data_IF_410213602916
#
_entry.id   IF_410213602916
#
_cell.length_a   1.000
_cell.length_b   1.000
_cell.length_c   1.000
_cell.angle_alpha   90.00
_cell.angle_beta   90.00
_cell.angle_gamma   90.00
#
_symmetry.space_group_name_H-M   'P 1'
#
loop_
_entity.id
_entity.type
_entity.pdbx_description
1 polymer ?
#
# COMPACT_ATOMS: atom_id res chain seq x y z
N UNK A 1 10.20 -0.61 17.85
CA UNK A 1 10.64 0.96 17.42
C UNK A 1 8.77 1.15 17.06
N UNK A 2 8.12 1.68 17.31
CA UNK A 2 6.44 1.60 16.92
C UNK A 2 6.88 2.95 15.41
N UNK A 3 6.34 2.32 14.45
CA UNK A 3 6.47 3.26 13.23
C UNK A 3 6.22 4.52 12.94
N UNK A 4 5.22 5.27 14.17
CA UNK A 4 5.11 6.60 14.29
C UNK A 4 6.33 7.34 14.58
N UNK A 5 7.29 6.89 15.89
CA UNK A 5 8.13 7.65 16.10
C UNK A 5 9.16 7.59 14.90
N UNK A 6 9.84 6.65 13.85
CA UNK A 6 10.30 7.01 13.19
C UNK A 6 9.94 7.68 11.95
N UNK A 7 8.66 8.07 11.69
CA UNK A 7 8.43 9.06 10.64
C UNK A 7 8.10 10.07 11.34
N UNK A 8 8.29 10.72 12.38
CA UNK A 8 8.86 12.01 13.33
C UNK A 8 10.38 12.34 13.01
N UNK A 9 10.98 11.43 13.28
CA UNK A 9 12.50 11.28 12.90
C UNK A 9 13.19 12.06 11.69
N UNK A 10 11.97 11.02 10.87
CA UNK A 10 12.43 11.05 9.21
C UNK A 10 11.93 12.53 8.86
N UNK A 11 11.06 12.85 9.40
CA UNK A 11 10.28 14.29 8.97
C UNK A 11 11.35 15.51 9.55
N UNK A 12 11.81 15.25 10.68
CA UNK A 12 13.24 16.22 11.47
C UNK A 12 14.23 16.02 10.73
N UNK A 13 14.64 15.32 9.87
CA UNK A 13 15.49 14.82 9.26
C UNK A 13 15.38 15.11 7.98
N UNK A 14 14.21 16.01 7.40
CA UNK A 14 13.71 16.79 6.26
C UNK A 14 13.68 15.46 4.71
N UNK A 15 13.02 14.08 5.22
CA UNK A 15 12.97 13.52 4.21
C UNK A 15 11.51 13.43 3.74
N UNK A 16 11.97 13.80 2.28
CA UNK A 16 10.49 14.09 1.20
C UNK A 16 9.48 12.80 0.91
N UNK A 17 10.07 11.87 1.11
CA UNK A 17 9.27 10.44 0.86
C UNK A 17 9.38 9.09 1.34
N UNK A 18 8.50 8.23 1.70
CA UNK A 18 8.53 7.00 2.22
C UNK A 18 7.92 5.99 1.70
N UNK A 19 8.54 4.89 1.54
CA UNK A 19 7.96 3.92 1.02
C UNK A 19 7.54 2.74 1.72
N UNK A 20 5.95 2.04 2.16
CA UNK A 20 5.27 1.10 3.05
C UNK A 20 5.64 0.21 2.16
N UNK A 21 6.81 -0.66 2.39
CA UNK A 21 6.64 -2.06 1.92
C UNK A 21 7.60 -2.99 2.89
N UNK A 22 7.71 -4.22 2.72
CA UNK A 22 8.55 -5.41 3.70
C UNK A 22 8.40 -7.02 3.15
N UNK A 23 8.89 -7.86 3.90
CA UNK A 23 9.06 -9.00 3.70
C UNK A 23 7.37 -9.93 3.99
N UNK A 24 6.63 -8.94 4.33
CA UNK A 24 4.88 -8.98 4.32
C UNK A 24 4.07 -7.90 4.10
N UNK A 25 2.78 -8.46 3.74
CA UNK A 25 1.64 -7.24 2.84
C UNK A 25 1.19 -5.71 3.69
N UNK A 26 1.80 -4.95 3.39
CA UNK A 26 1.56 -3.68 4.53
C UNK A 26 -0.45 -3.40 4.97
N UNK A 27 -0.94 -3.98 4.14
CA UNK A 27 -2.26 -3.69 4.31
C UNK A 27 -2.75 -4.51 5.58
N UNK A 28 -2.05 -5.33 5.84
CA UNK A 28 -2.41 -6.36 7.18
C UNK A 28 -1.62 -5.91 8.83
N UNK A 29 -1.08 -4.86 8.04
CA UNK A 29 -0.74 -3.65 9.65
C UNK A 29 -1.85 -3.36 10.55
N UNK A 30 -2.58 -3.68 11.49
CA UNK A 30 -3.65 -2.84 12.10
C UNK A 30 -3.62 -1.56 12.08
N UNK A 31 -2.48 -1.21 12.44
CA UNK A 31 -2.65 0.48 12.44
C UNK A 31 -2.55 0.74 10.96
N UNK A 32 -2.28 0.46 9.55
CA UNK A 32 -1.45 0.77 8.80
C UNK A 32 -2.59 2.19 8.08
N UNK A 33 -3.72 2.39 8.44
CA UNK A 33 -4.65 3.54 8.23
C UNK A 33 -3.97 5.23 9.02
N UNK A 34 -3.67 4.79 10.51
CA UNK A 34 -3.18 5.52 11.20
C UNK A 34 -1.77 6.06 11.11
N UNK A 35 -0.72 5.08 10.25
CA UNK A 35 0.20 5.33 10.10
C UNK A 35 0.44 6.32 8.50
N UNK A 36 -0.80 5.52 7.62
CA UNK A 36 -0.66 6.85 6.74
C UNK A 36 -1.00 8.23 6.44
N UNK A 37 -2.21 8.95 7.63
CA UNK A 37 -2.57 9.72 8.21
C UNK A 37 -1.36 10.37 8.79
N UNK A 38 -0.88 9.89 9.45
CA UNK A 38 0.67 9.96 10.30
C UNK A 38 1.51 10.76 9.81
N UNK A 39 1.68 10.07 8.42
CA UNK A 39 2.96 10.53 7.24
C UNK A 39 2.48 11.38 6.51
N UNK A 40 1.67 11.75 5.93
CA UNK A 40 0.47 12.57 5.49
C UNK A 40 0.51 13.90 6.44
N UNK A 41 0.32 14.15 7.67
CA UNK A 41 0.38 15.02 8.30
C UNK A 41 1.68 15.42 8.87
N UNK A 42 2.83 14.99 8.77
CA UNK A 42 4.33 15.19 8.75
C UNK A 42 4.43 15.96 7.30
N UNK A 43 3.92 15.74 5.97
CA UNK A 43 4.11 16.36 4.32
C UNK A 43 5.06 15.74 3.97
N UNK A 44 4.83 14.06 4.74
CA UNK A 44 5.82 13.05 3.34
C UNK A 44 4.99 12.55 2.34
N UNK A 45 6.00 12.31 1.25
CA UNK A 45 5.15 12.27 0.44
C UNK A 45 5.19 10.62 0.70
N UNK A 46 3.79 10.06 0.10
CA UNK A 46 3.82 8.55 0.47
C UNK A 46 3.64 7.49 -0.63
N UNK A 47 4.49 6.19 -0.50
CA UNK A 47 4.12 5.67 -1.52
C UNK A 47 4.03 4.24 -0.87
N UNK A 48 3.10 2.86 -1.41
CA UNK A 48 3.28 1.81 -0.54
C UNK A 48 3.20 0.88 -1.56
N UNK A 49 3.70 -0.49 -1.38
CA UNK A 49 3.90 -1.49 -2.23
C UNK A 49 2.80 -2.59 -1.77
N UNK A 50 1.97 -3.06 -2.47
CA UNK A 50 1.14 -4.24 -2.10
C UNK A 50 0.64 -5.15 -3.02
N UNK A 51 0.54 -6.37 -2.53
CA UNK A 51 0.17 -7.62 -3.15
C UNK A 51 -1.71 -7.16 -3.91
N UNK A 52 -2.44 -6.20 -3.57
CA UNK A 52 -3.79 -5.88 -3.93
C UNK A 52 -4.79 -6.41 -3.58
N UNK A 53 -4.37 -7.49 -2.52
CA UNK A 53 -5.72 -7.86 -2.07
C UNK A 53 -6.47 -7.45 -1.16
N UNK A 54 -6.33 -6.63 -0.55
CA UNK A 54 -7.40 -6.07 0.82
C UNK A 54 -6.61 -4.47 0.35
N UNK A 55 -6.31 -3.92 -0.48
CA UNK A 55 -6.92 -2.63 -1.60
C UNK A 55 -7.96 -2.09 -0.66
N UNK A 56 -9.22 -2.27 -0.38
CA UNK A 56 -10.82 -1.89 0.14
C UNK A 56 -9.59 -1.12 1.76
N UNK A 57 -9.23 -1.60 2.36
CA UNK A 57 -8.33 -1.11 3.70
C UNK A 57 -7.69 0.58 3.43
N UNK A 58 -7.43 0.41 2.17
CA UNK A 58 -6.50 2.02 1.91
C UNK A 58 -7.57 3.18 1.32
N UNK A 59 -8.91 2.57 0.89
CA UNK A 59 -9.84 3.75 0.35
C UNK A 59 -10.07 4.63 1.19
N UNK A 60 -9.97 5.29 2.47
CA UNK A 60 -10.11 5.73 3.62
C UNK A 60 -9.27 6.97 3.27
N UNK A 61 -8.14 6.56 2.90
CA UNK A 61 -6.51 7.54 3.17
C UNK A 61 -6.04 7.65 1.41
N UNK A 62 -6.83 7.41 0.50
CA UNK A 62 -6.22 6.88 -1.22
C UNK A 62 -5.60 8.67 -1.15
N UNK A 63 -6.57 9.61 -0.99
CA UNK A 63 -5.53 10.69 -1.25
C UNK A 63 -4.71 11.16 -0.46
N UNK A 64 -4.07 10.50 0.13
CA UNK A 64 -2.87 10.60 0.75
C UNK A 64 -1.44 10.05 0.36
N UNK A 65 -1.44 8.97 -1.04
CA UNK A 65 -0.79 8.49 -1.76
C UNK A 65 -0.10 9.32 -2.84
N UNK A 66 1.04 9.38 -2.84
CA UNK A 66 1.48 9.71 -4.09
C UNK A 66 1.96 8.17 -5.58
N UNK A 67 1.69 7.61 -4.88
CA UNK A 67 1.81 5.91 -5.90
C UNK A 67 1.29 4.87 -4.67
N UNK A 68 0.58 4.55 -5.17
CA UNK A 68 0.69 3.05 -5.28
C UNK A 68 1.02 1.93 -6.46
N UNK A 69 1.75 0.98 -5.71
CA UNK A 69 2.51 0.26 -6.29
C UNK A 69 1.72 -1.06 -5.92
N UNK A 70 1.02 -1.95 -7.29
CA UNK A 70 0.37 -3.51 -6.75
C UNK A 70 1.18 -4.59 -7.70
N UNK A 71 1.96 -5.64 -6.81
CA UNK A 71 2.35 -6.74 -7.16
C UNK A 71 1.77 -7.66 -7.70
N UNK A 72 1.25 -7.61 -9.08
CA UNK A 72 0.83 -8.06 -9.71
C UNK A 72 1.20 -9.48 -10.88
N UNK A 73 2.34 -9.19 -11.02
CA UNK A 73 3.90 -10.21 -11.70
C UNK A 73 3.38 -11.52 -13.06
N UNK A 74 2.26 -11.03 -13.30
CA UNK A 74 1.33 -12.22 -14.16
C UNK A 74 0.62 -11.59 -14.85
N UNK A 75 0.48 -12.12 -16.21
CA UNK A 75 -0.39 -11.53 -17.37
C UNK A 75 -2.04 -12.13 -17.35
N UNK A 76 -1.60 -13.12 -16.65
CA UNK A 76 -2.93 -14.34 -16.87
C UNK A 76 -3.61 -15.02 -15.18
N UNK A 77 -4.67 -15.32 -15.56
CA UNK A 77 -4.91 -15.98 -13.95
C UNK A 77 -3.89 -17.07 -13.44
N UNK A 78 -3.67 -18.32 -14.59
CA UNK A 78 -2.51 -19.65 -14.49
C UNK A 78 -1.18 -19.21 -13.94
N UNK A 79 -0.90 -17.81 -14.71
CA UNK A 79 0.92 -17.61 -14.20
C UNK A 79 0.44 -17.01 -13.27
N UNK A 80 -0.64 -16.14 -12.24
CA UNK A 80 -0.68 -15.40 -11.28
C UNK A 80 -0.81 -16.36 -10.29
N UNK A 81 -1.75 -17.39 -10.64
CA UNK A 81 -1.72 -19.05 -9.46
C UNK A 81 -0.37 -19.87 -9.35
N UNK A 82 0.38 -20.03 -10.70
CA UNK A 82 2.26 -20.36 -10.90
C UNK A 82 2.71 -19.74 -9.74
N UNK A 83 2.85 -18.18 -9.96
CA UNK A 83 4.08 -17.23 -9.11
C UNK A 83 3.41 -17.29 -8.02
N UNK A 84 2.17 -17.14 -7.18
CA UNK A 84 1.45 -16.42 -6.10
C UNK A 84 1.35 -17.29 -5.45
N UNK A 85 0.94 -18.93 -6.02
CA UNK A 85 0.39 -20.06 -5.03
C UNK A 85 -0.90 -19.87 -4.67
N UNK A 86 -1.65 -18.56 -4.66
CA UNK A 86 -3.21 -18.10 -4.85
C UNK A 86 -3.63 -18.15 -5.86
N UNK A 87 -5.09 -17.97 -5.60
CA UNK A 87 -6.29 -17.91 -7.01
C UNK A 87 -6.93 -16.95 -6.84
N UNK A 88 -6.33 -15.55 -6.91
CA UNK A 88 -6.44 -14.06 -6.19
C UNK A 88 -7.05 -12.85 -7.48
N UNK A 89 -6.47 -13.40 -8.77
CA UNK A 89 -5.72 -12.76 -9.97
C UNK A 89 -6.66 -11.95 -9.82
N UNK A 90 -8.23 -12.83 -10.65
CA UNK A 90 -9.35 -11.88 -10.94
C UNK A 90 -9.93 -10.76 -9.77
N UNK A 91 -10.18 -11.13 -8.70
CA UNK A 91 -10.36 -10.45 -7.24
C UNK A 91 -9.02 -9.13 -7.42
N UNK A 92 -7.80 -9.28 -6.79
CA UNK A 92 -6.91 -8.08 -7.45
C UNK A 92 -7.12 -7.02 -8.48
N UNK A 93 -7.45 -8.00 -9.79
CA UNK A 93 -8.14 -6.56 -10.74
C UNK A 93 -8.95 -6.12 -10.60
N UNK A 94 -10.46 -6.79 -10.06
CA UNK A 94 -11.84 -6.01 -9.29
C UNK A 94 -11.16 -4.77 -8.40
N UNK A 95 -10.01 -5.29 -7.45
CA UNK A 95 -10.37 -4.22 -6.84
C UNK A 95 -9.03 -3.44 -7.38
N UNK A 96 -8.49 -3.14 -8.72
CA UNK A 96 -7.64 -2.72 -8.79
C UNK A 96 -8.73 -1.55 -9.34
N UNK A 97 -9.70 -1.93 -10.21
CA UNK A 97 -10.90 -0.90 -11.02
C UNK A 97 -11.60 -0.30 -10.20
N UNK A 98 -11.85 -1.36 -8.86
CA UNK A 98 -12.74 -0.70 -7.75
C UNK A 98 -12.01 1.09 -7.10
N UNK A 99 -10.71 0.90 -6.99
CA UNK A 99 -9.80 1.84 -6.01
C UNK A 99 -9.67 3.20 -7.78
N UNK A 100 -9.54 2.99 -8.85
CA UNK A 100 -9.49 3.95 -9.92
C UNK A 100 -10.96 4.67 -9.92
N UNK A 101 -11.82 3.96 -9.84
CA UNK A 101 -12.99 4.93 -10.14
C UNK A 101 -13.40 5.24 -8.60
N UNK A 102 -12.74 5.40 -7.30
CA UNK A 102 -12.77 5.85 -6.47
C UNK A 102 -11.62 7.32 -6.27
N UNK A 103 -10.86 7.50 -7.08
CA UNK A 103 -9.80 8.29 -7.10
C UNK A 103 -10.10 9.49 -7.74
#
# INVERSE_FOLDING_TARGET
MKPKNLLNELADLKVKSVEFSGGGEPTTHPDIIEIIRHAKSLGLNIGIVTNGNSLEKLFPVLDAFTFIRISLDAATKDKYQFVHGVNTFESVINNISVMINLS
#
